data_IF_223553402161
#
_entry.id   IF_223553402161
#
_cell.length_a   1.000
_cell.length_b   1.000
_cell.length_c   1.000
_cell.angle_alpha   90.00
_cell.angle_beta   90.00
_cell.angle_gamma   90.00
#
_symmetry.space_group_name_H-M   'P 1'
#
loop_
_entity.id
_entity.type
_entity.pdbx_description
1 polymer ?
#
# COMPACT_ATOMS: atom_id res chain seq x y z
N UNK A 1 0.31 -15.45 -16.46
CA UNK A 1 0.06 -14.47 -17.43
C UNK A 1 0.64 -13.30 -17.55
N UNK A 2 1.60 -12.39 -16.68
CA UNK A 2 2.51 -11.91 -16.21
C UNK A 2 3.61 -11.56 -16.87
N UNK A 3 4.00 -12.79 -17.38
CA UNK A 3 5.72 -12.66 -18.38
C UNK A 3 4.87 -12.19 -19.97
N UNK A 4 3.78 -11.36 -19.89
CA UNK A 4 3.81 -11.28 -21.52
C UNK A 4 3.00 -10.16 -21.84
N UNK A 5 3.46 -9.07 -20.95
CA UNK A 5 3.20 -7.41 -21.05
C UNK A 5 3.98 -6.65 -20.01
N UNK A 6 5.35 -6.63 -20.60
CA UNK A 6 6.38 -6.39 -20.49
C UNK A 6 6.00 -4.47 -20.21
N UNK A 7 5.27 -3.75 -21.06
CA UNK A 7 5.12 -2.64 -20.91
C UNK A 7 3.47 -1.89 -20.23
N UNK A 8 2.74 -3.14 -19.12
CA UNK A 8 2.03 -2.64 -18.41
C UNK A 8 2.49 -1.84 -17.61
N UNK A 9 1.55 -0.32 -17.39
CA UNK A 9 1.94 0.52 -16.52
C UNK A 9 0.80 1.07 -15.59
N UNK A 10 -0.53 0.00 -15.45
CA UNK A 10 -1.49 0.06 -14.79
C UNK A 10 -2.05 -1.63 -14.39
N UNK A 11 -2.41 -1.45 -13.23
CA UNK A 11 -2.94 -3.02 -12.77
C UNK A 11 -3.93 -2.79 -11.59
N UNK A 12 -4.82 -3.29 -12.30
CA UNK A 12 -5.81 -3.54 -10.80
C UNK A 12 -5.79 -5.25 -10.63
N UNK A 13 -5.84 -5.39 -9.32
CA UNK A 13 -6.42 -6.66 -9.25
C UNK A 13 -7.70 -6.35 -7.97
N UNK A 14 -8.03 -5.64 -7.40
CA UNK A 14 -9.07 -5.17 -6.78
C UNK A 14 -10.19 -6.50 -6.59
N UNK A 15 -10.53 -6.88 -5.45
CA UNK A 15 -11.30 -7.65 -4.97
C UNK A 15 -10.71 -9.09 -5.72
N UNK A 16 -9.06 -9.42 -5.57
CA UNK A 16 -8.99 -10.70 -6.21
C UNK A 16 -8.82 -11.90 -4.63
N UNK A 17 -10.07 -11.96 -4.11
CA UNK A 17 -9.84 -12.90 -3.22
C UNK A 17 -8.85 -14.29 -3.10
N UNK A 18 -8.28 -14.58 -3.96
CA UNK A 18 -7.23 -15.95 -4.40
C UNK A 18 -5.67 -14.87 -4.28
N UNK A 19 -5.11 -13.26 -4.33
CA UNK A 19 -4.00 -12.72 -4.90
C UNK A 19 -3.60 -13.02 -3.20
N UNK A 20 -2.17 -13.64 -3.64
CA UNK A 20 -1.71 -13.79 -1.67
C UNK A 20 -0.05 -12.98 -2.33
N UNK A 21 0.78 -13.41 -1.35
CA UNK A 21 1.93 -12.43 -1.25
C UNK A 21 3.05 -13.05 -1.94
N UNK A 22 2.76 -14.30 -2.54
CA UNK A 22 3.69 -14.80 -3.27
C UNK A 22 3.64 -14.03 -5.16
N UNK A 23 1.96 -14.22 -5.19
CA UNK A 23 1.36 -13.94 -6.46
C UNK A 23 1.53 -12.17 -6.57
N UNK A 24 1.60 -11.58 -5.36
CA UNK A 24 2.33 -10.16 -5.39
C UNK A 24 3.82 -9.88 -6.29
N UNK A 25 4.36 -10.98 -5.54
CA UNK A 25 6.08 -10.83 -5.94
C UNK A 25 6.23 -11.02 -7.22
N UNK A 26 5.35 -12.10 -7.83
CA UNK A 26 5.23 -12.67 -9.67
C UNK A 26 5.20 -11.54 -10.14
N UNK A 27 4.32 -10.02 -9.50
CA UNK A 27 3.51 -8.83 -10.35
C UNK A 27 4.77 -8.32 -10.11
N UNK A 28 5.21 -7.75 -9.25
CA UNK A 28 6.49 -7.06 -8.83
C UNK A 28 7.74 -7.72 -9.73
N UNK A 29 8.20 -8.87 -9.40
CA UNK A 29 9.35 -9.23 -10.40
C UNK A 29 8.86 -8.77 -11.83
N UNK A 30 7.86 -9.19 -12.15
CA UNK A 30 7.75 -9.21 -14.23
C UNK A 30 7.01 -7.82 -14.33
N UNK A 31 6.45 -7.12 -13.13
CA UNK A 31 5.92 -5.81 -14.02
C UNK A 31 6.26 -4.72 -13.52
N UNK A 32 7.93 -4.67 -13.35
CA UNK A 32 8.64 -2.99 -13.32
C UNK A 32 8.95 -1.71 -13.58
N UNK A 33 7.84 -1.73 -14.77
CA UNK A 33 7.26 -0.39 -15.40
C UNK A 33 5.85 0.12 -14.78
N UNK A 34 5.21 -0.97 -13.79
CA UNK A 34 3.94 -0.15 -12.79
C UNK A 34 4.16 0.92 -12.60
N UNK A 35 3.04 1.62 -12.93
CA UNK A 35 3.19 3.28 -12.10
C UNK A 35 1.80 3.42 -10.76
N UNK A 36 0.91 2.46 -11.62
CA UNK A 36 -0.33 2.71 -10.71
C UNK A 36 -0.75 0.81 -10.21
N UNK A 37 -0.97 0.80 -9.11
CA UNK A 37 -1.12 -1.12 -8.57
C UNK A 37 -2.49 -0.64 -7.60
N UNK A 38 -3.28 -0.97 -7.84
CA UNK A 38 -4.86 -1.57 -7.11
C UNK A 38 -5.11 -3.01 -6.73
N UNK A 39 -4.45 -2.99 -5.25
CA UNK A 39 -4.70 -3.99 -4.67
C UNK A 39 -6.18 -4.26 -3.44
N UNK A 40 -6.84 -3.20 -3.68
CA UNK A 40 -8.27 -2.80 -2.56
C UNK A 40 -8.77 -4.60 -2.38
N UNK A 41 -9.17 -4.62 -1.57
CA UNK A 41 -10.65 -5.57 -1.19
C UNK A 41 -9.96 -7.05 -1.22
N UNK A 42 -8.41 -7.10 -1.03
CA UNK A 42 -7.44 -8.59 -1.30
C UNK A 42 -7.21 -9.14 0.09
N UNK A 43 -8.45 -9.88 0.86
CA UNK A 43 -8.12 -10.02 2.11
C UNK A 43 -6.90 -11.02 2.53
N UNK A 44 -6.03 -11.62 1.61
CA UNK A 44 -4.90 -12.74 1.84
C UNK A 44 -3.53 -11.83 1.60
N UNK A 45 -3.34 -10.53 1.17
CA UNK A 45 -1.98 -9.96 1.22
C UNK A 45 -1.83 -9.53 2.45
N UNK A 46 -0.40 -9.53 3.18
CA UNK A 46 0.10 -9.42 3.95
C UNK A 46 0.92 -7.90 4.10
N UNK A 47 2.00 -7.41 4.84
CA UNK A 47 2.87 -6.91 4.69
C UNK A 47 4.36 -7.17 4.17
N UNK A 48 4.63 -8.42 3.62
CA UNK A 48 5.20 -9.43 2.76
C UNK A 48 5.32 -8.97 1.16
N UNK A 49 3.39 -8.24 0.80
CA UNK A 49 3.10 -8.37 -0.31
C UNK A 49 3.44 -6.66 -0.64
N UNK A 50 4.35 -5.88 0.46
CA UNK A 50 4.53 -4.58 0.70
C UNK A 50 6.19 -4.12 0.42
N UNK A 51 6.99 -5.66 0.96
CA UNK A 51 8.17 -5.46 0.87
C UNK A 51 8.49 -6.28 -0.73
N UNK A 52 7.72 -6.76 -1.13
CA UNK A 52 7.94 -7.05 -2.60
C UNK A 52 8.04 -6.19 -3.22
N UNK A 53 6.85 -5.03 -3.59
CA UNK A 53 6.27 -3.71 -4.06
C UNK A 53 7.59 -2.40 -4.06
N UNK A 54 7.93 -2.58 -2.34
CA UNK A 54 8.67 -1.48 -2.69
C UNK A 54 10.49 -1.87 -2.76
N UNK A 55 10.72 -3.31 -2.89
CA UNK A 55 11.79 -3.79 -3.69
C UNK A 55 11.45 -3.92 -5.00
N UNK A 56 11.06 -3.97 -5.85
CA UNK A 56 10.60 -4.45 -7.42
C UNK A 56 10.26 -3.10 -7.83
N UNK A 57 9.04 -2.66 -7.37
CA UNK A 57 8.15 -1.65 -8.18
C UNK A 57 9.30 -0.14 -7.93
N UNK A 58 10.23 0.13 -8.60
CA UNK A 58 10.44 1.53 -8.22
C UNK A 58 10.02 2.48 -9.09
N UNK A 59 9.53 2.16 -9.92
CA UNK A 59 8.25 3.44 -10.55
C UNK A 59 7.12 3.40 -10.33
N UNK A 60 7.13 2.62 -9.18
CA UNK A 60 5.32 3.08 -8.66
C UNK A 60 4.96 4.27 -8.23
N UNK A 61 4.06 4.91 -8.64
CA UNK A 61 3.43 6.02 -8.41
C UNK A 61 2.13 6.21 -7.52
N UNK A 62 1.48 5.25 -7.51
CA UNK A 62 0.18 5.32 -7.15
C UNK A 62 -0.02 3.85 -6.58
N UNK A 63 -0.14 3.41 -5.87
CA UNK A 63 -0.75 2.33 -4.56
C UNK A 63 -2.23 2.22 -3.64
N UNK A 64 -2.99 1.33 -4.15
CA UNK A 64 -4.16 1.52 -3.38
C UNK A 64 -4.40 -0.10 -2.83
N UNK A 65 -4.61 0.09 -1.60
CA UNK A 65 -4.55 -1.06 -0.91
C UNK A 65 -5.94 -0.96 0.46
N UNK A 66 -7.43 -0.35 -0.22
CA UNK A 66 -7.99 0.16 0.56
C UNK A 66 -8.57 -1.19 1.36
N UNK A 67 -9.09 -1.53 2.04
CA UNK A 67 -9.79 -2.80 3.07
C UNK A 67 -8.98 -3.84 2.74
N UNK A 68 -7.47 -3.74 2.45
CA UNK A 68 -6.50 -4.68 3.05
C UNK A 68 -6.48 -4.83 4.19
N UNK A 69 -6.91 -5.80 4.85
CA UNK A 69 -7.04 -5.87 6.64
C UNK A 69 -6.01 -6.10 7.48
N UNK A 70 -5.17 -6.84 6.53
CA UNK A 70 -3.87 -7.76 7.31
C UNK A 70 -2.75 -6.72 7.09
N UNK A 71 -2.54 -5.30 6.42
CA UNK A 71 -1.71 -4.37 6.49
C UNK A 71 -1.60 -3.90 7.86
N UNK A 72 -0.32 -3.78 8.20
CA UNK A 72 0.04 -2.79 9.17
C UNK A 72 0.99 -2.07 9.35
N UNK A 73 1.95 -1.24 10.07
CA UNK A 73 2.66 -0.12 10.15
C UNK A 73 3.84 -0.55 9.87
N UNK A 74 4.00 -2.46 9.75
CA UNK A 74 4.79 -2.93 9.48
C UNK A 74 5.11 -2.70 7.96
N UNK A 75 4.15 -2.95 7.19
CA UNK A 75 4.20 -2.71 6.04
C UNK A 75 4.33 -1.20 5.15
N UNK A 76 3.86 -0.43 6.26
CA UNK A 76 4.37 1.32 5.68
C UNK A 76 5.99 1.47 5.92
N UNK A 77 6.42 0.65 7.10
CA UNK A 77 7.70 1.16 6.92
C UNK A 77 8.20 0.48 5.86
N UNK A 78 8.10 -0.50 4.99
CA UNK A 78 8.77 -0.93 3.74
C UNK A 78 8.24 -0.26 2.32
N UNK A 79 6.81 0.06 2.53
CA UNK A 79 7.35 1.36 1.73
C UNK A 79 7.16 2.92 1.61
N UNK A 80 7.71 3.64 2.77
CA UNK A 80 8.96 4.74 2.90
C UNK A 80 9.73 4.51 2.70
N UNK A 81 10.64 3.69 1.98
CA UNK A 81 11.55 3.51 1.10
C UNK A 81 11.64 3.88 -0.35
N UNK A 82 9.97 3.88 -0.68
CA UNK A 82 10.09 4.10 -2.18
C UNK A 82 10.12 5.49 -2.35
N UNK A 83 11.30 5.57 -3.41
CA UNK A 83 11.27 7.52 -3.67
C UNK A 83 10.60 8.02 -5.12
N UNK A 84 9.43 6.67 -5.45
CA UNK A 84 8.60 7.33 -6.52
C UNK A 84 6.94 7.46 -6.24
N UNK A 85 6.61 6.68 -4.78
CA UNK A 85 5.36 6.95 -4.47
C UNK A 85 4.53 8.23 -4.22
N UNK A 86 3.43 8.24 -4.44
CA UNK A 86 3.32 10.04 -4.72
C UNK A 86 1.89 9.62 -4.05
N UNK A 87 0.70 8.90 -4.48
CA UNK A 87 -0.74 8.68 -3.89
C UNK A 87 -0.35 7.08 -3.15
N UNK A 88 -1.24 7.30 -2.34
CA UNK A 88 -0.92 6.42 -0.86
C UNK A 88 -2.81 6.10 -0.70
N UNK A 89 -3.39 4.83 -1.32
CA UNK A 89 -4.90 5.19 -0.21
C UNK A 89 -4.38 3.67 0.44
N UNK A 90 -4.98 3.85 1.70
CA UNK A 90 -4.98 3.01 3.13
C UNK A 90 -6.90 3.17 3.87
N UNK A 91 -7.49 2.89 2.98
CA UNK A 91 -8.86 3.17 3.55
C UNK A 91 -9.51 2.05 4.21
N UNK A 92 -9.91 1.91 5.33
CA UNK A 92 -10.51 0.65 6.47
C UNK A 92 -9.63 -0.33 6.34
N UNK A 93 -8.26 -0.10 6.35
CA UNK A 93 -7.01 -0.52 6.47
C UNK A 93 -6.84 -0.68 8.38
N UNK A 94 -7.38 -1.40 8.74
CA UNK A 94 -7.71 -1.23 10.42
C UNK A 94 -6.46 -1.61 11.20
N UNK A 95 -5.68 -2.39 10.63
CA UNK A 95 -4.30 -2.77 11.33
C UNK A 95 -3.43 -1.40 11.34
N UNK A 96 -3.16 -0.31 10.32
CA UNK A 96 -2.07 0.78 10.05
C UNK A 96 -2.96 1.23 11.66
N UNK A 97 -2.20 2.24 12.10
CA UNK A 97 -1.96 3.22 13.26
C UNK A 97 -0.80 4.24 13.09
N UNK A 98 -0.84 5.12 13.71
CA UNK A 98 -0.39 6.78 13.90
C UNK A 98 1.27 6.06 13.86
N UNK A 99 1.84 4.88 14.35
CA UNK A 99 3.16 4.88 14.55
C UNK A 99 3.32 4.30 12.73
N UNK A 100 2.84 3.72 11.95
CA UNK A 100 3.07 3.32 10.49
C UNK A 100 2.82 4.83 9.64
N UNK A 101 1.86 5.70 10.21
CA UNK A 101 1.97 7.05 9.26
C UNK A 101 3.23 8.08 9.59
N UNK A 102 3.53 7.56 10.65
CA UNK A 102 5.20 8.54 11.05
C UNK A 102 6.22 8.26 9.69
N UNK A 103 6.03 7.01 9.61
CA UNK A 103 6.98 6.49 8.64
C UNK A 103 6.70 7.21 6.77
N UNK A 104 5.42 7.28 7.00
CA UNK A 104 5.02 8.25 5.48
C UNK A 104 5.22 9.63 5.01
N UNK A 105 5.09 10.24 6.38
CA UNK A 105 5.61 11.30 6.94
C UNK A 105 6.67 12.31 6.61
N UNK A 106 7.72 11.09 6.24
CA UNK A 106 9.25 11.49 6.15
C UNK A 106 9.61 11.84 4.53
N UNK A 107 8.48 10.99 4.07
CA UNK A 107 8.40 10.41 2.55
C UNK A 107 8.84 11.56 1.29
N UNK A 108 9.50 12.49 0.89
CA UNK A 108 9.47 13.64 -0.21
C UNK A 108 8.43 13.35 -1.17
N UNK A 109 8.48 12.68 -1.71
CA UNK A 109 7.39 11.94 -2.83
C UNK A 109 6.35 12.10 -2.66
N UNK A 110 5.96 11.23 -1.73
CA UNK A 110 4.48 11.37 -1.40
C UNK A 110 3.51 12.26 -1.07
N UNK A 111 2.18 12.71 -2.27
CA UNK A 111 1.53 13.89 -2.38
C UNK A 111 -0.15 13.76 -1.70
N UNK A 112 -0.20 12.45 -1.95
CA UNK A 112 -1.42 12.11 -1.41
C UNK A 112 -1.55 11.06 -0.47
N UNK A 113 -2.40 11.22 0.99
CA UNK A 113 -2.19 10.47 1.65
C UNK A 113 -3.71 10.35 2.00
N UNK A 114 -4.41 8.78 2.00
CA UNK A 114 -5.90 8.89 1.75
C UNK A 114 -6.06 8.06 2.87
N UNK A 115 -6.73 8.24 4.03
CA UNK A 115 -7.02 7.31 5.81
C UNK A 115 -8.43 7.70 5.24
N UNK A 116 -9.07 6.71 5.95
CA UNK A 116 -10.53 6.80 6.26
C UNK A 116 -10.80 5.43 6.91
N UNK A 117 -12.08 5.72 8.48
CA UNK A 117 -11.96 4.26 8.70
C UNK A 117 -11.10 3.20 8.99
N UNK A 118 -9.53 3.78 9.55
CA UNK A 118 -9.33 3.23 10.64
C UNK A 118 -9.82 3.25 11.64
N UNK A 119 -9.45 1.94 12.48
CA UNK A 119 -10.02 1.86 13.86
C UNK A 119 -9.58 2.89 14.81
N UNK A 120 -9.54 3.72 14.66
CA UNK A 120 -9.48 4.75 15.70
C UNK A 120 -10.54 5.20 16.16
N UNK A 121 -11.08 4.37 17.59
CA UNK A 121 -11.79 4.67 18.78
C UNK A 121 -12.23 3.54 19.41
N UNK A 122 -11.78 2.72 20.25
CA UNK A 122 -12.01 2.21 20.86
C UNK A 122 -10.70 2.45 22.11
N UNK A 123 -10.65 2.72 22.91
CA UNK A 123 -9.47 2.79 24.17
C UNK A 123 -8.26 3.54 23.58
N UNK A 124 -8.30 4.74 23.76
CA UNK A 124 -7.52 5.48 24.83
C UNK A 124 -7.57 7.19 24.39
N UNK A 125 -8.05 8.53 24.57
CA UNK A 125 -6.92 9.33 25.02
C UNK A 125 -6.12 10.00 24.35
N UNK A 126 -6.01 10.34 23.27
CA UNK A 126 -5.16 10.81 22.87
C UNK A 126 -5.80 12.09 21.44
N UNK A 127 -6.12 13.22 21.68
CA UNK A 127 -7.07 14.48 20.75
C UNK A 127 -6.20 14.19 20.06
N UNK A 128 -7.51 14.04 18.31
CA UNK A 128 -7.18 14.51 17.21
C UNK A 128 -6.72 16.16 16.93
N UNK A 129 -5.98 16.88 17.17
CA UNK A 129 -5.56 18.02 16.92
C UNK A 129 -4.57 18.25 14.76
N UNK A 130 -5.15 19.10 14.49
CA UNK A 130 -5.21 19.45 13.19
C UNK A 130 -5.85 19.00 12.32
N UNK A 131 -6.77 19.53 11.34
CA UNK A 131 -6.33 20.52 11.00
C UNK A 131 -7.91 21.60 10.50
N UNK A 132 -7.73 22.78 10.64
CA UNK A 132 -7.83 23.94 9.88
C UNK A 132 -6.71 24.89 10.42
#
# INVERSE_FOLDING_TARGET
MVHSLPNLTALSLSGCSKITDDGVELVAENLRKLRSLDLSWCPRITDMALEYIACDLHKLEELVLDRCVRITDTGLGYLSTMSSLRSLYLRWCCQVQDFGLQHLFGMRSLRLLSLAGQKSCCCDGTLWYFTQ
#
